data_IF_266015140084
#
_entry.id   IF_266015140084
#
_cell.length_a   1.000
_cell.length_b   1.000
_cell.length_c   1.000
_cell.angle_alpha   90.00
_cell.angle_beta   90.00
_cell.angle_gamma   90.00
#
_symmetry.space_group_name_H-M   'P 1'
#
loop_
_entity.id
_entity.type
_entity.pdbx_description
1 polymer ?
#
# COMPACT_ATOMS: atom_id res chain seq x y z
N UNK A 1 -5.91 37.72 -7.61
CA UNK A 1 -5.26 37.58 -6.57
C UNK A 1 -5.92 36.76 -5.71
N UNK A 2 -5.44 35.57 -5.34
CA UNK A 2 -4.15 34.62 -5.30
C UNK A 2 -4.55 33.28 -5.45
N UNK A 3 -3.48 33.02 -6.22
CA UNK A 3 -3.15 31.61 -5.74
C UNK A 3 -3.61 30.20 -5.34
N UNK A 4 -4.10 29.81 -6.70
CA UNK A 4 -4.37 28.17 -6.88
C UNK A 4 -3.06 27.15 -6.18
N UNK A 5 -3.12 26.56 -5.39
CA UNK A 5 -2.21 25.92 -4.60
C UNK A 5 -2.02 24.55 -5.16
N UNK A 6 -1.75 24.56 -6.90
CA UNK A 6 -1.35 23.19 -7.39
C UNK A 6 0.23 23.31 -6.64
N UNK A 7 -0.22 21.92 -6.19
CA UNK A 7 1.34 21.57 -5.78
C UNK A 7 1.90 20.75 -6.98
N UNK A 8 2.62 21.23 -7.50
CA UNK A 8 3.34 20.30 -8.44
C UNK A 8 3.65 18.51 -8.65
N UNK A 9 3.55 17.92 -7.36
CA UNK A 9 4.28 16.95 -7.31
C UNK A 9 3.02 15.65 -6.84
N UNK A 10 1.82 16.42 -6.85
CA UNK A 10 0.40 15.18 -6.48
C UNK A 10 -0.70 15.16 -7.63
N UNK A 11 -0.75 14.97 -8.41
CA UNK A 11 -2.28 15.72 -9.40
C UNK A 11 -3.54 14.56 -9.14
N UNK A 12 -3.26 13.69 -8.21
CA UNK A 12 -4.10 12.97 -7.71
C UNK A 12 -5.08 13.29 -6.05
N UNK A 13 -3.98 14.19 -5.51
CA UNK A 13 -4.50 14.71 -4.10
C UNK A 13 -3.56 13.74 -3.12
N UNK A 14 -4.21 14.60 -1.93
CA UNK A 14 -3.27 14.31 -0.93
C UNK A 14 -3.53 12.93 0.29
N UNK A 15 -4.04 12.08 -0.30
CA UNK A 15 -5.10 11.07 0.24
C UNK A 15 -4.66 9.65 -0.73
N UNK A 16 -4.06 10.10 -2.06
CA UNK A 16 -3.42 9.12 -2.84
C UNK A 16 -2.18 8.16 -2.60
N UNK A 17 -2.03 7.12 -2.23
CA UNK A 17 -0.81 6.37 -2.21
C UNK A 17 -0.11 6.74 -4.03
N UNK A 18 1.52 6.74 -3.58
CA UNK A 18 2.10 7.20 -5.11
C UNK A 18 2.35 6.16 -6.06
N UNK A 19 2.24 6.33 -7.12
CA UNK A 19 2.15 5.21 -8.45
C UNK A 19 2.85 3.78 -8.02
N UNK A 20 4.22 4.02 -7.29
CA UNK A 20 5.21 2.63 -7.24
C UNK A 20 4.26 1.99 -6.01
N UNK A 21 3.44 2.34 -5.30
CA UNK A 21 2.59 1.38 -4.46
C UNK A 21 1.07 0.97 -4.78
N UNK A 22 0.52 1.04 -6.32
CA UNK A 22 -0.80 0.96 -6.92
C UNK A 22 -0.67 -0.32 -6.95
N UNK A 23 0.64 -1.08 -7.67
CA UNK A 23 0.18 -2.85 -7.15
C UNK A 23 -0.70 -3.45 -6.10
N UNK A 24 -0.20 -2.87 -4.66
CA UNK A 24 -1.39 -3.02 -3.70
C UNK A 24 -2.33 -2.71 -3.24
N UNK A 25 -2.00 -1.13 -3.68
CA UNK A 25 -3.39 -0.57 -3.20
C UNK A 25 -3.58 1.07 -4.41
N UNK A 26 -4.28 0.84 -5.05
CA UNK A 26 -4.67 2.27 -5.79
C UNK A 26 -5.86 2.47 -5.23
N UNK A 27 -6.80 2.20 -4.92
CA UNK A 27 -8.36 2.98 -4.50
C UNK A 27 -7.87 4.32 -3.18
N UNK A 28 -8.28 5.03 -3.29
CA UNK A 28 -8.31 5.91 -2.22
C UNK A 28 -8.31 5.58 -0.78
N UNK A 29 -7.62 5.97 0.08
CA UNK A 29 -7.31 5.81 1.35
C UNK A 29 -8.67 6.19 2.40
N UNK A 30 -9.40 5.26 2.93
CA UNK A 30 -10.45 5.47 3.56
C UNK A 30 -10.40 5.43 5.06
N UNK A 31 -11.69 6.16 5.74
CA UNK A 31 -11.53 6.43 7.24
C UNK A 31 -10.67 5.05 8.26
N UNK A 32 -10.87 3.55 7.84
CA UNK A 32 -10.86 2.74 8.33
C UNK A 32 -9.09 2.09 8.25
N UNK A 33 -8.55 2.74 7.69
CA UNK A 33 -6.91 2.69 7.12
C UNK A 33 -6.72 3.74 7.67
N UNK A 34 -6.74 4.39 8.37
CA UNK A 34 -6.95 5.98 9.23
C UNK A 34 -6.64 5.83 10.69
N UNK A 35 -7.20 4.34 10.95
CA UNK A 35 -7.61 4.45 12.09
C UNK A 35 -6.48 3.08 12.32
N UNK A 36 -5.61 2.34 11.70
CA UNK A 36 -5.14 1.55 11.46
C UNK A 36 -4.60 0.19 11.64
N UNK A 37 -6.60 -0.07 10.77
CA UNK A 37 -6.46 -1.71 10.31
C UNK A 37 -7.00 -1.35 8.65
N UNK A 38 -5.58 -1.44 7.65
CA UNK A 38 -5.71 -1.88 6.59
C UNK A 38 -6.61 -2.93 5.69
N UNK A 39 -7.43 -2.36 4.95
CA UNK A 39 -8.72 -3.76 4.62
C UNK A 39 -7.88 -3.45 3.07
N UNK A 40 -7.56 -5.21 3.10
CA UNK A 40 -7.39 -5.66 1.43
C UNK A 40 -8.91 -5.90 0.09
N UNK A 41 -8.30 -4.95 -0.83
CA UNK A 41 -8.97 -5.27 -1.79
C UNK A 41 -9.40 -6.67 -2.23
N UNK A 42 -10.74 -6.91 -2.54
CA UNK A 42 -10.93 -8.57 -2.67
C UNK A 42 -9.94 -9.09 -3.55
N UNK A 43 -10.03 -8.27 -4.93
CA UNK A 43 -9.02 -9.22 -5.83
C UNK A 43 -7.24 -9.04 -5.66
N UNK A 44 -7.11 -8.48 -4.51
CA UNK A 44 -5.50 -8.60 -4.37
C UNK A 44 -4.95 -10.10 -3.70
N UNK A 45 -6.51 -10.86 -2.82
CA UNK A 45 -6.70 -12.12 -1.88
C UNK A 45 -5.94 -13.34 -3.53
N UNK A 46 -6.92 -13.11 -4.74
CA UNK A 46 -6.27 -14.02 -5.63
C UNK A 46 -4.74 -13.43 -6.14
N UNK A 47 -4.78 -12.47 -6.60
CA UNK A 47 -3.40 -11.91 -6.98
C UNK A 47 -1.94 -12.48 -6.04
N UNK A 48 -2.43 -12.11 -5.05
CA UNK A 48 -1.44 -12.44 -3.62
C UNK A 48 -0.90 -13.82 -3.64
N UNK A 49 -2.06 -14.88 -3.59
CA UNK A 49 -1.91 -16.20 -3.65
C UNK A 49 -1.40 -16.84 -4.71
N UNK A 50 -1.60 -16.16 -6.47
CA UNK A 50 -0.88 -16.66 -7.45
C UNK A 50 0.44 -16.22 -7.49
N UNK A 51 1.13 -15.17 -6.60
CA UNK A 51 2.36 -14.82 -6.60
C UNK A 51 2.91 -15.85 -5.63
N UNK A 52 2.28 -16.39 -4.77
CA UNK A 52 3.04 -17.07 -3.61
C UNK A 52 3.25 -18.37 -4.40
N UNK A 53 2.65 -19.04 -5.09
CA UNK A 53 2.85 -20.01 -6.10
C UNK A 53 3.79 -19.87 -6.89
N UNK A 54 3.68 -18.71 -8.07
CA UNK A 54 4.91 -18.48 -9.01
C UNK A 54 6.13 -18.55 -8.25
N UNK A 55 6.31 -18.12 -6.93
CA UNK A 55 7.73 -17.52 -5.94
C UNK A 55 8.20 -18.98 -5.84
N UNK A 56 6.87 -19.90 -5.23
CA UNK A 56 7.60 -20.94 -4.68
C UNK A 56 8.05 -22.19 -6.11
N UNK A 57 7.39 -21.77 -6.94
CA UNK A 57 7.48 -22.87 -8.24
C UNK A 57 8.43 -21.82 -9.39
N UNK A 58 9.20 -21.22 -9.10
CA UNK A 58 9.95 -20.60 -9.87
C UNK A 58 9.54 -19.64 -11.11
N UNK A 59 8.22 -19.85 -11.57
CA UNK A 59 7.57 -19.44 -12.60
C UNK A 59 7.94 -17.46 -12.86
N UNK A 60 7.55 -17.94 -13.67
CA UNK A 60 7.85 -15.99 -14.57
C UNK A 60 6.56 -15.60 -14.11
N UNK A 61 6.57 -14.15 -13.28
CA UNK A 61 5.22 -13.61 -12.58
C UNK A 61 5.25 -12.48 -14.02
N UNK A 62 5.56 -12.62 -14.97
CA UNK A 62 5.30 -11.38 -15.72
C UNK A 62 4.43 -12.36 -16.89
N UNK A 63 4.26 -13.64 -16.51
CA UNK A 63 3.66 -14.38 -17.95
C UNK A 63 2.13 -14.59 -17.61
N UNK A 64 1.89 -14.16 -16.28
CA UNK A 64 0.58 -14.22 -16.29
C UNK A 64 -0.20 -12.58 -15.70
N UNK A 65 -1.20 -12.54 -15.93
CA UNK A 65 -2.19 -11.16 -15.75
C UNK A 65 -2.29 -11.06 -14.19
N UNK A 66 -2.44 -11.78 -13.23
CA UNK A 66 -2.89 -11.88 -12.00
C UNK A 66 -1.38 -11.19 -10.93
N UNK A 67 -0.13 -11.58 -11.92
CA UNK A 67 1.08 -11.37 -10.85
C UNK A 67 2.16 -10.57 -11.76
N UNK A 68 1.56 -9.86 -12.76
CA UNK A 68 2.47 -9.22 -13.66
C UNK A 68 2.79 -7.84 -12.97
N UNK A 69 1.76 -7.24 -12.74
CA UNK A 69 1.75 -5.83 -11.71
C UNK A 69 2.34 -5.82 -10.32
N UNK A 70 2.76 -7.12 -9.99
CA UNK A 70 3.35 -7.28 -8.90
C UNK A 70 5.24 -7.91 -8.89
N UNK A 71 5.49 -8.10 -9.98
CA UNK A 71 6.81 -8.49 -10.32
C UNK A 71 8.18 -8.03 -9.99
N UNK A 72 8.37 -7.00 -10.23
CA UNK A 72 9.00 -6.06 -9.48
C UNK A 72 9.30 -5.99 -7.99
N UNK A 73 8.00 -5.81 -7.28
CA UNK A 73 8.22 -6.55 -6.15
C UNK A 73 8.23 -7.48 -5.53
N UNK A 74 7.88 -8.50 -5.77
CA UNK A 74 8.25 -9.43 -5.55
C UNK A 74 9.39 -10.49 -5.55
N UNK A 75 9.85 -9.94 -6.75
CA UNK A 75 11.07 -10.15 -6.78
C UNK A 75 12.41 -10.11 -6.07
N UNK A 76 12.09 -8.80 -5.34
CA UNK A 76 12.71 -7.99 -4.36
C UNK A 76 12.74 -9.22 -3.37
N UNK A 77 12.33 -10.27 -2.98
CA UNK A 77 11.99 -10.70 -1.86
C UNK A 77 12.50 -12.39 -1.88
N UNK A 78 12.25 -13.07 -3.45
CA UNK A 78 11.54 -14.24 -3.84
C UNK A 78 12.62 -14.99 -3.12
N UNK A 79 13.95 -14.68 -2.73
CA UNK A 79 15.25 -15.69 -2.44
C UNK A 79 14.72 -15.58 -0.99
N UNK A 80 13.65 -15.41 -0.02
CA UNK A 80 13.37 -15.52 1.13
C UNK A 80 12.27 -16.35 0.45
N UNK A 81 11.70 -17.00 0.11
CA UNK A 81 9.95 -17.28 0.15
C UNK A 81 10.80 -18.77 -0.56
N UNK A 82 9.93 -20.07 0.52
CA UNK A 82 9.91 -21.65 0.54
C UNK A 82 8.87 -22.25 0.40
N UNK A 83 8.09 -23.09 -0.11
CA UNK A 83 6.93 -23.89 0.09
C UNK A 83 6.04 -23.70 1.36
N UNK A 84 6.48 -23.47 2.58
CA UNK A 84 6.43 -23.56 3.75
C UNK A 84 6.08 -22.02 4.04
N UNK A 85 6.72 -21.10 3.73
CA UNK A 85 6.54 -20.10 4.07
C UNK A 85 6.11 -18.72 3.22
N UNK A 86 5.61 -19.15 2.18
CA UNK A 86 5.58 -18.09 0.80
C UNK A 86 4.57 -17.22 1.32
N UNK A 87 3.22 -17.71 2.27
CA UNK A 87 2.34 -16.55 2.26
C UNK A 87 2.77 -15.68 3.41
N UNK A 88 3.24 -15.71 4.27
CA UNK A 88 3.71 -15.34 5.66
C UNK A 88 4.81 -14.06 5.58
N UNK A 89 6.14 -14.62 4.30
CA UNK A 89 6.72 -13.41 3.51
C UNK A 89 6.07 -12.75 3.08
N UNK A 90 4.94 -12.49 1.85
CA UNK A 90 3.73 -12.04 1.49
C UNK A 90 3.39 -11.10 2.31
N UNK A 91 2.82 -11.91 3.31
CA UNK A 91 2.01 -10.58 4.13
C UNK A 91 2.98 -10.00 5.06
N UNK A 92 3.91 -10.12 5.60
CA UNK A 92 4.58 -9.03 6.03
C UNK A 92 5.33 -8.35 4.82
N UNK A 93 5.53 -8.10 3.26
CA UNK A 93 5.92 -7.42 2.81
C UNK A 93 4.76 -6.71 2.55
N UNK A 94 3.44 -6.98 1.83
CA UNK A 94 2.14 -6.64 1.80
C UNK A 94 2.27 -5.31 3.19
N UNK A 95 2.46 -5.83 4.11
CA UNK A 95 2.05 -4.73 5.67
C UNK A 95 3.18 -3.58 5.61
N UNK A 96 4.23 -3.94 4.72
CA UNK A 96 5.05 -2.66 4.52
C UNK A 96 4.74 -1.86 3.71
N UNK A 97 4.36 -2.37 2.20
CA UNK A 97 3.51 -1.42 1.37
C UNK A 97 2.83 -0.78 1.93
N UNK A 98 1.75 -1.44 2.83
CA UNK A 98 0.62 -0.68 3.42
C UNK A 98 1.14 0.50 4.33
N UNK A 99 2.08 0.26 4.68
CA UNK A 99 2.73 1.50 6.13
C UNK A 99 3.23 2.34 5.35
N UNK A 100 3.86 1.92 4.27
CA UNK A 100 4.13 3.11 3.34
C UNK A 100 2.99 4.70 2.83
N UNK A 101 2.01 3.15 1.98
CA UNK A 101 0.95 4.12 1.82
C UNK A 101 0.55 5.16 2.64
N UNK A 102 0.59 4.19 3.99
CA UNK A 102 -0.34 5.27 4.99
C UNK A 102 0.47 6.56 5.39
N UNK A 103 2.05 6.46 5.80
CA UNK A 103 2.70 7.21 5.78
C UNK A 103 2.59 8.45 4.57
N UNK A 104 2.34 8.04 3.13
CA UNK A 104 2.25 9.18 2.09
C UNK A 104 0.90 9.44 2.23
N UNK A 105 -0.05 8.82 2.97
CA UNK A 105 -1.51 10.14 2.94
C UNK A 105 -1.64 10.65 4.12
N UNK A 106 -0.22 11.19 5.04
CA UNK A 106 -0.33 11.83 6.02
C UNK A 106 -0.82 11.39 7.07
N UNK A 107 -1.69 9.64 7.28
CA UNK A 107 -2.18 9.80 8.39
C UNK A 107 -1.22 9.38 9.78
N UNK A 108 0.09 9.12 9.42
CA UNK A 108 0.73 9.04 10.67
C UNK A 108 2.46 9.55 10.24
N UNK A 109 1.78 10.76 9.90
CA UNK A 109 2.54 12.00 9.76
C UNK A 109 3.48 12.49 11.48
N UNK A 110 4.52 11.93 11.96
CA UNK A 110 4.74 12.48 13.09
C UNK A 110 5.01 13.78 13.62
N UNK A 111 4.81 14.41 11.94
CA UNK A 111 5.09 16.21 12.38
C UNK A 111 4.39 17.11 13.50
N UNK A 112 4.57 18.12 13.93
CA UNK A 112 4.11 19.14 14.46
C UNK A 112 2.89 19.09 14.30
N UNK A 113 2.41 19.15 12.90
CA UNK A 113 1.08 19.54 11.82
C UNK A 113 0.38 18.67 11.70
N UNK A 114 1.05 17.14 11.88
CA UNK A 114 0.12 15.75 11.67
C UNK A 114 -0.21 15.78 13.10
N UNK A 115 0.20 15.58 14.14
CA UNK A 115 0.15 16.07 15.50
C UNK A 115 -1.23 16.32 15.56
N UNK A 116 -1.12 18.16 15.18
CA UNK A 116 -1.97 19.02 15.38
C UNK A 116 -3.75 18.46 14.93
N UNK A 117 -3.51 17.85 13.42
CA UNK A 117 -4.84 17.61 12.76
C UNK A 117 -4.92 16.10 13.52
N UNK A 118 -4.91 15.09 14.08
CA UNK A 118 -4.70 14.60 14.90
C UNK A 118 -5.77 15.01 16.12
N UNK A 119 -5.10 15.82 16.56
CA UNK A 119 -5.63 16.32 18.24
C UNK A 119 -7.16 17.03 17.44
N UNK A 120 -7.00 17.67 16.79
CA UNK A 120 -8.34 18.76 16.31
C UNK A 120 -9.63 17.62 15.45
N UNK A 121 -8.73 16.53 14.54
CA UNK A 121 -10.04 15.45 14.68
C UNK A 121 -10.90 14.85 15.63
N UNK A 122 -9.75 14.31 17.30
CA UNK A 122 -10.58 13.96 17.94
C UNK A 122 -11.21 14.88 18.64
N UNK A 123 -11.53 16.02 18.85
CA UNK A 123 -12.03 17.34 19.37
C UNK A 123 -13.14 17.51 18.72
N UNK A 124 -13.64 16.96 17.93
CA UNK A 124 -14.38 17.17 16.94
C UNK A 124 -15.18 16.18 16.67
N UNK A 125 -15.01 14.78 17.48
CA UNK A 125 -16.00 13.79 17.70
C UNK A 125 -16.49 14.04 18.63
N UNK A 126 -16.98 15.26 19.10
CA UNK A 126 -17.80 15.24 21.42
C UNK A 126 -18.58 15.71 20.61
#
# INVERSE_FOLDING_TARGET
MGAVNKVEEHPMGLYHPHAELHHIKKENIGLIEVMGLAVLPARLKEELAAVADALVSGADLRANPLTESHADWAEGFATEVTAENAMSVIEREVGEVFAKVLEHAGVYARTPKGQAAFDRFIASIR
#
